data_IF_305987690837
#
_entry.id   IF_305987690837
#
_cell.length_a   1.000
_cell.length_b   1.000
_cell.length_c   1.000
_cell.angle_alpha   90.00
_cell.angle_beta   90.00
_cell.angle_gamma   90.00
#
_symmetry.space_group_name_H-M   'P 1'
#
loop_
_entity.id
_entity.type
_entity.pdbx_description
1 polymer ?
#
# COMPACT_ATOMS: atom_id res chain seq x y z
N UNK A 1 -12.18 -13.06 -25.95
CA UNK A 1 -12.70 -11.77 -25.52
C UNK A 1 -12.67 -11.38 -23.99
N UNK A 2 -11.14 -10.79 -23.45
CA UNK A 2 -11.10 -10.19 -22.43
C UNK A 2 -11.66 -8.99 -22.34
N UNK A 3 -12.77 -8.54 -21.83
CA UNK A 3 -13.65 -7.28 -21.14
C UNK A 3 -12.25 -6.33 -20.90
N UNK A 4 -12.17 -5.28 -21.20
CA UNK A 4 -10.70 -4.41 -21.35
C UNK A 4 -11.38 -3.38 -19.78
N UNK A 5 -11.47 -4.28 -18.67
CA UNK A 5 -12.27 -4.54 -17.85
C UNK A 5 -10.95 -3.78 -16.47
N UNK A 6 -10.83 -2.12 -15.91
CA UNK A 6 -9.81 -2.10 -15.60
C UNK A 6 -10.20 -2.86 -13.57
N UNK A 7 -8.89 -2.82 -13.68
CA UNK A 7 -9.03 -4.15 -12.16
C UNK A 7 -8.06 -3.84 -11.18
N UNK A 8 -6.93 -3.34 -11.49
CA UNK A 8 -6.14 -2.77 -10.21
C UNK A 8 -5.23 -1.85 -11.17
N UNK A 9 -4.49 -1.24 -10.04
CA UNK A 9 -3.41 -0.02 -10.32
C UNK A 9 -1.99 -0.49 -9.54
N UNK A 10 -0.60 -0.15 -10.25
CA UNK A 10 0.16 -0.49 -9.36
C UNK A 10 1.32 0.96 -9.28
N UNK A 11 1.62 1.33 -8.09
CA UNK A 11 2.22 2.18 -7.64
C UNK A 11 3.77 1.88 -8.60
N UNK A 12 4.38 3.36 -9.30
CA UNK A 12 5.44 3.49 -9.51
C UNK A 12 6.20 4.42 -9.41
N UNK A 13 7.20 4.71 -8.87
CA UNK A 13 7.96 5.85 -9.05
C UNK A 13 8.90 6.40 -9.58
N UNK A 14 8.16 7.83 -9.34
CA UNK A 14 9.03 8.68 -10.95
C UNK A 14 9.06 9.97 -10.39
N UNK A 15 10.07 10.46 -11.04
CA UNK A 15 10.56 12.00 -10.63
C UNK A 15 9.96 12.86 -11.93
N UNK A 16 8.80 13.79 -11.63
CA UNK A 16 8.99 15.09 -12.60
C UNK A 16 9.89 15.84 -13.16
N UNK A 17 10.17 15.64 -14.28
CA UNK A 17 11.54 16.92 -15.20
C UNK A 17 10.85 18.09 -15.19
N UNK A 18 12.03 19.09 -15.17
CA UNK A 18 11.87 20.41 -15.69
C UNK A 18 10.19 21.07 -16.63
N UNK A 19 10.52 19.84 -17.92
CA UNK A 19 9.92 19.84 -18.88
C UNK A 19 8.33 19.38 -18.93
N UNK A 20 8.32 18.98 -17.53
CA UNK A 20 6.91 18.33 -16.84
C UNK A 20 6.99 16.53 -17.30
N UNK A 21 7.80 16.04 -18.00
CA UNK A 21 7.52 14.32 -18.25
C UNK A 21 7.99 13.71 -16.96
N UNK A 22 7.71 12.89 -17.05
CA UNK A 22 7.65 11.58 -15.84
C UNK A 22 9.01 10.39 -15.81
N UNK A 23 9.93 10.39 -15.15
CA UNK A 23 11.07 9.44 -15.99
C UNK A 23 11.50 8.85 -13.87
N UNK A 24 11.93 7.75 -13.87
CA UNK A 24 12.61 7.30 -12.82
C UNK A 24 14.11 7.43 -13.70
N UNK A 25 15.30 8.13 -13.16
CA UNK A 25 16.50 8.24 -13.24
C UNK A 25 17.38 6.88 -13.16
N UNK A 26 17.84 6.02 -14.17
CA UNK A 26 19.17 5.65 -14.20
C UNK A 26 19.88 5.79 -12.57
N UNK A 27 20.22 4.73 -11.79
CA UNK A 27 20.58 4.73 -10.88
C UNK A 27 20.02 5.51 -9.78
N UNK A 28 19.12 6.02 -9.76
CA UNK A 28 18.27 6.61 -8.67
C UNK A 28 17.97 5.80 -7.17
N UNK A 29 17.59 4.19 -8.04
CA UNK A 29 17.33 3.19 -6.63
C UNK A 29 18.82 2.73 -6.45
N UNK A 30 19.79 2.79 -6.85
CA UNK A 30 21.16 1.99 -6.29
C UNK A 30 21.43 3.63 -5.49
N UNK A 31 21.21 4.63 -6.02
CA UNK A 31 21.35 6.08 -4.95
C UNK A 31 21.10 6.23 -3.65
N UNK A 32 19.05 6.13 -3.99
CA UNK A 32 18.64 5.28 -2.53
C UNK A 32 19.27 4.82 -1.17
N UNK A 33 19.56 3.38 -2.02
CA UNK A 33 20.32 2.17 -1.28
C UNK A 33 21.25 2.65 -0.86
N UNK A 34 22.48 3.15 -1.47
CA UNK A 34 23.86 3.93 -1.22
C UNK A 34 23.65 4.79 -0.29
N UNK A 35 22.34 5.51 -0.42
CA UNK A 35 22.60 6.87 1.13
C UNK A 35 22.14 5.94 2.58
N UNK A 36 21.36 4.76 2.51
CA UNK A 36 20.52 4.09 3.55
C UNK A 36 18.76 4.79 3.40
N UNK A 37 18.54 5.04 2.42
CA UNK A 37 17.19 5.64 2.54
C UNK A 37 15.89 4.93 2.39
N UNK A 38 16.52 3.72 1.41
CA UNK A 38 15.33 2.81 1.20
C UNK A 38 13.83 2.35 1.82
N UNK A 39 13.98 2.47 3.21
CA UNK A 39 13.01 2.11 4.23
C UNK A 39 12.08 3.91 4.41
N UNK A 40 13.12 5.31 4.64
CA UNK A 40 12.48 6.48 4.44
C UNK A 40 11.34 6.80 3.16
N UNK A 41 12.56 6.43 2.09
CA UNK A 41 11.64 6.66 0.69
C UNK A 41 10.14 5.36 0.87
N UNK A 42 10.30 4.31 1.06
CA UNK A 42 9.31 3.38 1.15
C UNK A 42 8.64 3.32 2.02
N UNK A 43 8.18 4.33 3.51
CA UNK A 43 7.58 4.85 4.14
C UNK A 43 6.54 5.93 3.51
N UNK A 44 7.23 6.69 2.80
CA UNK A 44 6.82 7.97 2.06
C UNK A 44 5.50 7.22 0.59
N UNK A 45 6.42 6.19 -0.27
CA UNK A 45 5.52 5.63 -0.86
C UNK A 45 4.57 5.59 -0.43
N UNK A 46 4.65 4.61 0.81
CA UNK A 46 3.15 3.58 1.08
C UNK A 46 2.31 5.02 1.42
N UNK A 47 2.86 6.15 2.45
CA UNK A 47 1.84 6.93 3.26
C UNK A 47 1.04 7.50 1.95
N UNK A 48 1.53 7.91 0.74
CA UNK A 48 1.11 8.36 -0.92
C UNK A 48 0.38 7.75 -1.17
N UNK A 49 0.40 6.41 -1.19
CA UNK A 49 -0.46 5.35 -1.65
C UNK A 49 -1.73 5.42 -0.97
N UNK A 50 -1.89 5.40 0.27
CA UNK A 50 -2.72 5.72 1.36
C UNK A 50 -3.52 6.91 1.15
N UNK A 51 -2.67 8.02 0.65
CA UNK A 51 -3.61 9.22 0.15
C UNK A 51 -4.58 9.17 -1.08
N UNK A 52 -3.89 8.60 -2.12
CA UNK A 52 -3.85 8.60 -3.56
C UNK A 52 -5.40 7.32 -3.60
N UNK A 53 -5.57 6.16 -2.78
CA UNK A 53 -6.18 5.24 -2.20
C UNK A 53 -7.43 5.95 -2.23
N UNK A 54 -7.41 6.57 -0.66
CA UNK A 54 -8.38 7.31 -0.09
C UNK A 54 -9.56 8.68 -1.13
N UNK A 55 -8.30 9.46 -1.44
CA UNK A 55 -8.99 10.31 -2.86
C UNK A 55 -9.62 9.48 -3.88
N UNK A 56 -9.48 8.53 -4.22
CA UNK A 56 -10.33 7.80 -5.40
C UNK A 56 -11.45 6.94 -4.59
N UNK A 57 -11.48 6.73 -3.16
CA UNK A 57 -12.68 6.11 -2.64
C UNK A 57 -13.35 7.09 -2.15
N UNK A 58 -13.43 8.95 -2.23
CA UNK A 58 -13.86 9.78 -2.10
C UNK A 58 -14.61 9.79 -3.22
N UNK A 59 -14.00 9.33 -4.55
CA UNK A 59 -14.91 9.56 -5.40
C UNK A 59 -15.49 8.25 -6.52
N UNK A 60 -15.75 7.41 -5.74
CA UNK A 60 -16.11 6.00 -5.94
C UNK A 60 -15.83 5.39 -6.39
N UNK A 61 -14.17 5.54 -6.63
CA UNK A 61 -13.59 4.23 -7.56
C UNK A 61 -12.88 2.83 -6.72
N UNK A 62 -13.46 2.25 -6.33
CA UNK A 62 -12.87 1.06 -5.91
C UNK A 62 -11.85 0.15 -6.38
N UNK A 63 -11.02 0.42 -6.45
CA UNK A 63 -9.74 0.34 -7.85
C UNK A 63 -8.65 -0.44 -6.75
N UNK A 64 -8.23 -2.01 -6.40
CA UNK A 64 -7.02 -1.77 -5.54
C UNK A 64 -5.69 -1.35 -6.58
N UNK A 65 -5.13 -0.97 -5.12
CA UNK A 65 -3.77 -0.27 -5.24
C UNK A 65 -2.54 -1.10 -4.56
N UNK A 66 -1.30 -1.90 -5.78
CA UNK A 66 -0.51 -2.70 -5.14
C UNK A 66 0.63 -1.56 -5.02
N UNK A 67 1.46 -1.52 -3.93
CA UNK A 67 3.05 -0.68 -3.87
C UNK A 67 3.74 -1.87 -3.96
N UNK A 68 4.61 -2.21 -4.14
CA UNK A 68 6.43 -2.68 -4.07
C UNK A 68 6.87 -2.12 -2.73
N UNK A 69 7.29 -3.30 -2.32
CA UNK A 69 8.45 -2.67 -0.53
C UNK A 69 9.50 -2.72 -1.46
N UNK A 70 9.89 -1.22 -1.01
CA UNK A 70 11.55 -0.64 -1.14
C UNK A 70 11.81 -0.86 0.36
N UNK A 71 12.82 -2.70 0.00
CA UNK A 71 13.21 -2.19 1.45
C UNK A 71 14.54 -3.42 0.75
N UNK A 72 15.52 -2.69 1.10
CA UNK A 72 16.96 -3.02 1.37
C UNK A 72 17.23 -3.73 2.51
N UNK A 73 17.17 -4.43 2.69
CA UNK A 73 17.41 -6.13 4.04
C UNK A 73 18.44 -6.45 3.47
N UNK A 74 19.97 -5.67 3.24
CA UNK A 74 21.07 -6.29 3.54
C UNK A 74 21.97 -5.64 4.93
N UNK A 75 22.55 -6.59 5.27
CA UNK A 75 23.66 -6.51 6.43
C UNK A 75 23.74 -5.26 7.65
N UNK A 76 22.54 -4.56 7.94
CA UNK A 76 23.06 -3.64 9.10
C UNK A 76 22.60 -4.46 10.45
N UNK A 77 23.27 -4.28 11.33
CA UNK A 77 23.51 -5.39 12.44
C UNK A 77 22.01 -4.44 13.42
N UNK A 78 20.80 -4.98 13.71
CA UNK A 78 19.47 -4.60 14.42
C UNK A 78 19.10 -3.03 14.38
N UNK A 79 18.44 -3.11 13.98
CA UNK A 79 17.05 -2.13 14.09
C UNK A 79 15.89 -3.16 14.35
N UNK A 80 15.48 -3.91 15.50
CA UNK A 80 14.54 -4.58 16.09
C UNK A 80 13.28 -3.50 15.63
N UNK A 81 12.86 -3.77 14.63
CA UNK A 81 10.93 -3.51 14.19
C UNK A 81 10.34 -4.28 13.23
N UNK A 82 9.93 -5.21 13.34
CA UNK A 82 8.80 -5.55 12.44
C UNK A 82 8.22 -5.28 11.46
N UNK A 83 8.62 -5.41 10.55
CA UNK A 83 6.86 -4.80 9.41
C UNK A 83 6.62 -6.23 8.75
N UNK A 84 5.79 -6.66 9.54
CA UNK A 84 4.92 -7.52 9.06
C UNK A 84 3.68 -6.65 8.51
N UNK A 85 3.88 -6.26 7.06
CA UNK A 85 2.50 -5.69 6.68
C UNK A 85 1.78 -6.50 5.93
N UNK A 86 0.86 -6.44 6.84
CA UNK A 86 -0.22 -7.06 6.13
C UNK A 86 -1.23 -5.94 5.63
N UNK A 87 -0.97 -5.42 4.77
CA UNK A 87 -1.91 -4.83 4.28
C UNK A 87 -3.52 -5.91 3.50
N UNK A 88 -4.58 -6.02 4.07
CA UNK A 88 -5.90 -6.34 3.71
C UNK A 88 -6.99 -5.49 4.10
N UNK A 89 -7.08 -5.15 2.96
CA UNK A 89 -7.96 -4.56 2.97
C UNK A 89 -9.28 -5.26 2.46
N UNK A 90 -10.21 -5.54 3.97
CA UNK A 90 -11.58 -6.32 3.57
C UNK A 90 -11.58 -7.66 3.31
N UNK A 91 -11.29 -8.73 4.42
CA UNK A 91 -11.81 -10.03 4.06
C UNK A 91 -13.62 -9.56 4.52
N UNK A 92 -14.17 -10.01 3.24
CA UNK A 92 -16.12 -10.27 3.44
C UNK A 92 -15.55 -11.81 3.99
N UNK A 93 -15.62 -11.85 5.38
CA UNK A 93 -16.19 -13.05 6.06
C UNK A 93 -17.95 -12.42 5.69
N UNK A 94 -18.79 -12.71 5.43
CA UNK A 94 -19.96 -13.26 5.67
C UNK A 94 -20.22 -14.14 6.55
N UNK A 95 -20.97 -13.73 7.57
CA UNK A 95 -21.15 -14.44 9.10
C UNK A 95 -22.54 -13.97 9.37
N UNK A 96 -23.33 -13.83 9.31
CA UNK A 96 -24.67 -13.99 9.29
C UNK A 96 -25.16 -14.55 10.68
N UNK A 97 -25.33 -13.79 12.11
CA UNK A 97 -26.30 -14.51 13.33
C UNK A 97 -27.35 -13.62 13.39
N UNK A 98 -28.52 -14.34 12.75
CA UNK A 98 -29.70 -14.24 13.16
C UNK A 98 -29.53 -15.14 14.28
N UNK A 99 -30.30 -14.34 15.59
CA UNK A 99 -31.02 -14.77 16.66
C UNK A 99 -31.26 -13.99 17.94
N UNK A 100 -32.40 -13.72 17.47
CA UNK A 100 -32.80 -12.58 19.13
C UNK A 100 -32.88 -13.77 19.95
N UNK A 101 -32.89 -13.34 21.45
CA UNK A 101 -33.50 -13.71 22.75
C UNK A 101 -33.35 -12.65 23.89
N UNK A 102 -33.82 -12.02 23.86
CA UNK A 102 -34.28 -11.59 25.21
C UNK A 102 -34.14 -12.80 26.47
N UNK A 103 -33.45 -12.46 27.55
CA UNK A 103 -33.38 -13.00 28.78
C UNK A 103 -33.10 -12.80 29.73
N UNK A 104 -33.07 -11.70 31.13
CA UNK A 104 -32.42 -11.27 32.00
C UNK A 104 -31.74 -12.07 32.98
N UNK A 105 -30.72 -11.59 33.69
CA UNK A 105 -29.96 -13.00 34.58
C UNK A 105 -30.37 -12.39 35.47
N UNK A 106 -30.73 -14.28 36.76
CA UNK A 106 -31.02 -14.27 37.98
C UNK A 106 -30.29 -15.43 38.30
N UNK A 107 -29.22 -15.32 39.17
CA UNK A 107 -28.54 -16.60 40.07
C UNK A 107 -28.55 -17.95 39.97
#
# INVERSE_FOLDING_TARGET
MTSGKLVSAEVLLRIQQPDGSWDLPDGLIDRIECCGLMVTVGHWVLEESCRLLAAWQERGIMLPLSVNPLCAATDAPEYGGGYAGTVNPLSHSAGNTDSGSDRKPTY
#
